data_IF_988088765213
#
_entry.id   IF_988088765213
#
_cell.length_a   1.000
_cell.length_b   1.000
_cell.length_c   1.000
_cell.angle_alpha   90.00
_cell.angle_beta   90.00
_cell.angle_gamma   90.00
#
_symmetry.space_group_name_H-M   'P 1'
#
loop_
_entity.id
_entity.type
_entity.pdbx_description
1 polymer ?
#
# COMPACT_ATOMS: atom_id res chain seq x y z
N UNK A 1 9.33 31.79 26.59
CA UNK A 1 8.39 30.83 26.81
C UNK A 1 7.49 30.74 25.79
N UNK A 2 7.41 30.11 25.18
CA UNK A 2 6.30 29.44 23.96
C UNK A 2 5.02 28.15 24.71
N UNK A 3 3.98 28.31 24.60
CA UNK A 3 2.53 27.79 25.27
C UNK A 3 2.62 26.49 24.85
N UNK A 4 2.12 25.43 24.59
CA UNK A 4 2.03 24.41 24.18
C UNK A 4 0.47 24.72 23.75
N UNK A 5 -0.07 24.78 22.58
CA UNK A 5 -1.37 24.83 22.48
C UNK A 5 -1.91 23.12 22.17
N UNK A 6 -2.50 22.12 23.16
CA UNK A 6 -2.82 21.32 22.98
C UNK A 6 -4.00 21.06 22.04
N UNK A 7 -3.85 20.56 20.87
CA UNK A 7 -5.02 20.36 19.83
C UNK A 7 -6.14 19.94 20.42
N UNK A 8 -7.28 20.30 20.53
CA UNK A 8 -8.77 19.48 20.56
C UNK A 8 -9.12 19.34 19.48
N UNK A 9 -8.73 18.40 18.26
CA UNK A 9 -9.87 18.05 17.64
C UNK A 9 -10.45 16.94 17.84
N UNK A 10 -11.66 16.69 17.76
CA UNK A 10 -12.16 15.42 18.55
C UNK A 10 -12.64 14.32 17.72
N UNK A 11 -11.58 13.51 17.86
CA UNK A 11 -11.65 12.42 17.91
C UNK A 11 -12.65 11.89 18.40
N UNK A 12 -13.73 11.26 17.05
CA UNK A 12 -14.99 10.60 17.25
C UNK A 12 -14.68 9.04 16.96
N UNK A 13 -14.11 8.46 18.36
CA UNK A 13 -14.06 6.77 18.47
C UNK A 13 -15.47 6.66 18.79
N UNK A 14 -15.36 5.87 17.30
CA UNK A 14 -16.85 4.95 16.95
C UNK A 14 -16.28 3.36 17.03
N UNK A 15 -15.87 2.87 18.20
CA UNK A 15 -15.97 1.81 18.71
C UNK A 15 -17.45 1.16 18.16
N UNK A 16 -16.70 0.18 17.04
CA UNK A 16 -17.58 -1.08 16.58
C UNK A 16 -17.09 -2.29 16.89
N UNK A 17 -17.60 -2.83 18.24
CA UNK A 17 -16.88 -4.41 18.48
C UNK A 17 -17.76 -5.19 17.40
N UNK A 18 -17.11 -5.91 16.42
CA UNK A 18 -17.77 -7.21 15.92
C UNK A 18 -16.86 -8.28 15.57
N UNK A 19 -17.59 -9.60 15.79
CA UNK A 19 -16.89 -10.96 15.82
C UNK A 19 -16.40 -11.50 14.51
N UNK A 20 -15.52 -12.21 14.55
CA UNK A 20 -14.99 -13.58 14.09
C UNK A 20 -15.24 -13.75 12.19
N UNK A 21 -14.33 -14.31 11.81
CA UNK A 21 -13.76 -15.28 11.01
C UNK A 21 -12.67 -15.39 10.00
N UNK A 22 -11.84 -16.55 9.74
CA UNK A 22 -10.55 -16.19 8.75
C UNK A 22 -10.77 -16.42 7.60
N UNK A 23 -9.61 -15.42 6.72
CA UNK A 23 -8.68 -16.48 5.70
C UNK A 23 -7.69 -15.46 5.44
N UNK A 24 -6.32 -15.87 5.46
CA UNK A 24 -5.53 -14.54 5.34
C UNK A 24 -5.32 -14.29 3.79
N UNK A 25 -4.92 -13.04 3.83
CA UNK A 25 -4.55 -12.72 2.22
C UNK A 25 -3.03 -11.43 3.07
N UNK A 26 -2.33 -11.99 2.61
CA UNK A 26 -1.28 -11.36 1.90
C UNK A 26 -0.93 -9.95 2.58
N UNK A 27 -0.53 -10.02 3.87
CA UNK A 27 0.68 -8.92 3.72
C UNK A 27 1.74 -9.79 4.53
N UNK A 28 3.07 -10.20 4.25
CA UNK A 28 3.63 -11.14 4.31
C UNK A 28 4.28 -10.96 5.67
N UNK A 29 3.59 -11.52 6.78
CA UNK A 29 3.99 -11.53 7.97
C UNK A 29 4.21 -13.46 7.92
N UNK A 30 5.74 -13.69 8.30
CA UNK A 30 6.14 -15.39 8.77
C UNK A 30 5.21 -15.55 9.83
N UNK A 31 4.37 -16.36 9.85
CA UNK A 31 3.77 -16.82 11.25
C UNK A 31 4.16 -18.77 11.21
N UNK A 32 5.03 -18.80 12.27
CA UNK A 32 5.89 -19.90 12.35
C UNK A 32 5.20 -20.47 13.52
N UNK A 33 4.42 -21.63 13.70
CA UNK A 33 3.59 -22.32 14.85
C UNK A 33 4.72 -23.53 15.38
N UNK A 34 4.61 -23.48 16.77
CA UNK A 34 5.24 -24.10 17.28
C UNK A 34 5.35 -25.86 17.12
N UNK A 35 6.47 -26.91 17.23
CA UNK A 35 6.58 -28.01 17.07
C UNK A 35 8.02 -28.49 17.92
N UNK A 36 7.52 -29.16 18.99
CA UNK A 36 8.38 -30.04 19.88
C UNK A 36 10.11 -30.50 19.32
N UNK A 37 10.88 -30.00 20.55
CA UNK A 37 12.26 -30.35 20.26
C UNK A 37 12.66 -32.00 20.14
N UNK A 38 13.28 -32.01 19.35
CA UNK A 38 13.90 -33.70 19.08
C UNK A 38 14.93 -33.54 18.10
N UNK A 39 16.66 -34.00 18.71
CA UNK A 39 17.81 -34.32 18.17
C UNK A 39 18.29 -33.57 16.60
N UNK A 40 19.04 -33.43 16.85
CA UNK A 40 20.27 -32.44 15.48
C UNK A 40 20.23 -33.34 14.63
N UNK A 41 19.13 -33.46 13.81
CA UNK A 41 19.57 -33.43 12.22
C UNK A 41 19.55 -32.61 11.67
N UNK A 42 20.63 -33.08 11.09
CA UNK A 42 21.36 -31.68 9.62
C UNK A 42 20.12 -30.94 9.39
N UNK A 43 20.08 -30.02 9.43
CA UNK A 43 18.84 -29.26 9.32
C UNK A 43 18.65 -28.95 7.81
N UNK A 44 18.22 -29.79 6.63
CA UNK A 44 18.13 -29.84 5.29
C UNK A 44 17.49 -27.89 4.87
N UNK A 45 18.45 -27.60 4.56
CA UNK A 45 18.55 -25.92 3.99
C UNK A 45 17.12 -25.90 3.83
N UNK A 46 16.12 -24.65 4.20
CA UNK A 46 14.90 -24.86 3.14
C UNK A 46 15.40 -24.05 1.69
N UNK A 47 14.31 -24.57 0.66
CA UNK A 47 14.85 -24.69 -0.34
C UNK A 47 14.35 -23.14 -0.84
N UNK A 48 15.02 -22.77 -2.17
CA UNK A 48 14.46 -21.35 -2.62
C UNK A 48 13.42 -21.24 -3.19
N UNK A 49 12.22 -20.50 -2.60
CA UNK A 49 10.96 -20.39 -3.72
C UNK A 49 11.27 -18.87 -4.49
N UNK A 50 10.61 -19.62 -5.71
CA UNK A 50 10.58 -19.09 -7.20
C UNK A 50 9.00 -18.51 -7.32
N UNK A 51 8.92 -17.01 -7.67
CA UNK A 51 7.92 -17.09 -8.00
C UNK A 51 7.36 -15.47 -8.53
N UNK A 52 6.72 -15.09 -9.05
CA UNK A 52 6.54 -13.84 -10.08
C UNK A 52 4.91 -13.81 -10.66
N UNK A 53 4.99 -12.56 -11.13
CA UNK A 53 3.45 -12.11 -12.09
C UNK A 53 4.19 -11.41 -12.93
N UNK A 54 3.30 -11.37 -13.88
CA UNK A 54 3.32 -10.34 -15.09
C UNK A 54 1.92 -9.68 -15.61
N UNK A 55 1.53 -8.24 -15.88
CA UNK A 55 0.60 -7.82 -15.97
C UNK A 55 0.38 -6.83 -17.02
N UNK A 56 -0.40 -6.41 -17.55
CA UNK A 56 -0.75 -5.26 -18.80
C UNK A 56 -2.35 -4.96 -18.43
N UNK A 57 -2.66 -3.66 -19.14
CA UNK A 57 -4.31 -3.40 -18.84
C UNK A 57 -4.32 -1.88 -20.58
N UNK A 58 -5.59 -2.29 -20.61
CA UNK A 58 -6.46 -1.16 -21.08
C UNK A 58 -6.84 -0.25 -20.20
N UNK A 59 -6.86 1.24 -20.60
CA UNK A 59 -7.79 1.97 -19.77
C UNK A 59 -8.54 2.61 -21.17
N UNK A 60 -9.43 3.04 -21.06
CA UNK A 60 -10.67 3.68 -21.68
C UNK A 60 -11.72 4.74 -21.27
N UNK A 61 -10.80 5.49 -20.47
CA UNK A 61 -11.56 6.62 -19.85
C UNK A 61 -12.42 8.10 -20.82
N UNK A 62 -13.46 8.15 -20.51
CA UNK A 62 -14.29 8.98 -21.85
C UNK A 62 -14.32 10.10 -21.45
N UNK A 63 -13.66 10.68 -20.69
CA UNK A 63 -13.06 12.24 -20.70
C UNK A 63 -11.75 12.68 -21.22
N UNK A 64 -11.50 11.56 -22.08
CA UNK A 64 -9.67 11.42 -22.51
C UNK A 64 -8.74 12.18 -21.26
N UNK A 65 -8.93 11.48 -20.19
CA UNK A 65 -8.33 12.18 -18.63
C UNK A 65 -8.19 10.76 -17.88
N UNK A 66 -6.85 10.17 -17.94
CA UNK A 66 -6.58 8.82 -17.12
C UNK A 66 -6.88 9.28 -15.38
N UNK A 67 -7.21 8.38 -14.49
CA UNK A 67 -7.29 8.63 -13.35
C UNK A 67 -5.86 9.13 -12.99
N UNK A 68 -6.40 10.41 -12.17
CA UNK A 68 -4.80 10.73 -11.28
C UNK A 68 -4.38 9.98 -10.07
N UNK A 69 -4.05 8.27 -10.43
CA UNK A 69 -3.98 7.74 -9.30
C UNK A 69 -2.57 6.59 -9.74
N UNK A 70 -1.75 6.32 -9.01
CA UNK A 70 -0.69 5.44 -9.55
C UNK A 70 -0.84 4.25 -10.25
N UNK A 71 -0.28 3.76 -11.11
CA UNK A 71 0.15 2.53 -11.79
C UNK A 71 -0.91 2.07 -12.89
N UNK A 72 -1.73 3.03 -13.76
CA UNK A 72 -2.85 2.96 -14.82
C UNK A 72 -2.80 4.73 -15.28
N UNK A 73 -1.43 4.91 -15.82
CA UNK A 73 -1.68 6.78 -16.27
C UNK A 73 -1.46 6.76 -17.57
N UNK A 74 -1.84 5.29 -18.19
CA UNK A 74 -2.40 5.28 -20.37
C UNK A 74 -3.30 5.38 -19.94
N UNK A 75 -4.18 6.23 -21.13
CA UNK A 75 -5.38 6.48 -21.45
C UNK A 75 -5.42 5.97 -22.99
N UNK A 76 -5.98 5.33 -23.22
CA UNK A 76 -6.41 4.71 -24.66
C UNK A 76 -5.52 4.07 -25.56
N UNK A 77 -4.93 3.17 -24.68
CA UNK A 77 -3.49 1.78 -25.28
C UNK A 77 -3.28 1.15 -24.11
N UNK A 78 -3.02 -0.07 -25.05
CA UNK A 78 -2.67 -1.22 -24.53
C UNK A 78 -1.39 -0.86 -23.84
N UNK A 79 -1.37 -0.84 -22.65
CA UNK A 79 -0.23 -0.93 -21.95
C UNK A 79 0.55 -1.71 -20.74
N UNK A 80 2.02 -1.62 -20.65
CA UNK A 80 2.30 -2.40 -19.71
C UNK A 80 2.23 -2.09 -18.40
N UNK A 81 2.30 -3.24 -17.24
CA UNK A 81 1.85 -2.88 -15.82
C UNK A 81 3.89 -3.07 -15.39
N UNK A 82 3.64 -4.34 -14.83
CA UNK A 82 4.76 -4.50 -14.03
C UNK A 82 4.93 -6.33 -14.25
N UNK A 83 6.52 -6.61 -14.32
CA UNK A 83 7.04 -8.35 -14.19
C UNK A 83 7.88 -8.02 -13.16
N UNK A 84 7.55 -9.20 -12.32
CA UNK A 84 9.01 -9.69 -11.34
C UNK A 84 9.07 -10.92 -11.41
N UNK A 85 10.56 -11.13 -10.40
CA UNK A 85 10.54 -11.99 -9.98
C UNK A 85 11.01 -12.33 -8.88
N UNK A 86 10.89 -12.82 -7.39
CA UNK A 86 10.89 -12.72 -6.71
C UNK A 86 11.31 -14.37 -5.61
N UNK A 87 12.68 -14.04 -5.54
CA UNK A 87 13.77 -14.92 -4.96
C UNK A 87 13.50 -15.16 -3.06
N UNK A 88 12.76 -15.89 -2.67
CA UNK A 88 12.48 -15.83 -0.97
C UNK A 88 12.88 -17.07 -0.46
N UNK A 89 13.80 -16.85 0.61
CA UNK A 89 14.70 -18.19 1.26
C UNK A 89 13.86 -17.58 2.97
N UNK A 90 13.11 -18.65 3.72
CA UNK A 90 12.64 -18.61 4.80
C UNK A 90 13.60 -19.46 6.04
N UNK A 91 13.90 -19.18 7.12
CA UNK A 91 14.05 -19.92 7.98
C UNK A 91 15.04 -18.77 9.25
N UNK A 92 15.87 -19.32 10.24
CA UNK A 92 16.75 -18.27 11.37
C UNK A 92 17.30 -17.23 10.50
N UNK A 93 18.02 -17.39 9.35
CA UNK A 93 18.72 -16.34 8.54
C UNK A 93 17.36 -16.85 7.47
N UNK A 94 16.70 -15.65 6.23
CA UNK A 94 16.30 -16.08 5.58
C UNK A 94 16.35 -14.33 4.67
N UNK A 95 16.14 -14.06 3.40
CA UNK A 95 15.99 -13.12 2.24
C UNK A 95 14.71 -13.15 1.46
N UNK A 96 14.51 -11.57 1.43
CA UNK A 96 13.82 -12.07 -0.21
C UNK A 96 14.30 -10.62 -1.35
N UNK A 97 14.61 -11.35 -2.44
CA UNK A 97 15.01 -10.46 -3.78
C UNK A 97 13.89 -10.29 -4.24
N UNK A 98 12.93 -9.33 -4.52
CA UNK A 98 12.16 -8.81 -5.17
C UNK A 98 12.38 -7.76 -6.44
N UNK A 99 13.02 -8.01 -7.79
CA UNK A 99 13.24 -7.77 -8.90
C UNK A 99 12.18 -7.83 -9.78
N UNK A 100 11.75 -6.27 -10.13
CA UNK A 100 10.78 -5.99 -10.96
C UNK A 100 11.02 -5.21 -12.23
N UNK A 101 10.47 -4.90 -13.34
CA UNK A 101 10.65 -3.76 -14.11
C UNK A 101 9.07 -3.71 -14.76
N UNK A 102 9.00 -2.77 -15.87
CA UNK A 102 8.04 -2.13 -16.33
C UNK A 102 7.24 -1.08 -15.77
N UNK A 103 6.54 0.08 -16.52
CA UNK A 103 5.81 1.31 -16.11
C UNK A 103 5.46 0.75 -14.43
N UNK A 104 5.16 0.20 -14.10
CA UNK A 104 4.41 0.14 -12.56
C UNK A 104 5.54 -0.08 -11.46
N UNK A 105 6.77 -0.65 -12.18
CA UNK A 105 7.75 -0.97 -11.32
C UNK A 105 8.58 0.32 -11.16
N UNK A 106 8.72 1.25 -12.48
CA UNK A 106 9.49 2.47 -12.17
C UNK A 106 8.92 3.63 -11.27
N UNK A 107 7.68 3.40 -11.69
CA UNK A 107 6.64 4.71 -10.29
C UNK A 107 6.90 3.57 -9.14
N UNK A 108 6.59 2.55 -8.62
CA UNK A 108 6.74 2.43 -7.34
C UNK A 108 8.13 2.07 -6.94
N UNK A 109 9.07 2.36 -7.73
CA UNK A 109 10.86 2.34 -7.14
C UNK A 109 11.52 3.30 -7.21
N UNK A 110 10.33 4.46 -7.45
CA UNK A 110 10.95 5.97 -7.63
C UNK A 110 11.87 5.59 -8.84
N UNK A 111 11.93 5.98 -10.25
CA UNK A 111 13.05 6.18 -10.56
C UNK A 111 14.19 6.80 -10.47
N UNK A 112 15.20 5.94 -10.52
CA UNK A 112 16.01 6.60 -10.05
C UNK A 112 17.36 6.86 -11.03
N UNK A 113 16.89 6.54 -12.51
CA UNK A 113 18.07 6.51 -13.91
C UNK A 113 19.40 5.42 -13.62
N UNK A 114 19.37 4.15 -12.21
CA UNK A 114 20.50 3.45 -11.87
C UNK A 114 19.61 1.91 -12.31
N UNK A 115 20.33 1.09 -11.58
CA UNK A 115 19.90 -0.60 -11.52
C UNK A 115 19.67 -0.48 -10.22
N UNK A 116 19.18 0.57 -9.41
CA UNK A 116 18.04 0.69 -8.19
C UNK A 116 16.66 1.02 -8.66
N UNK A 117 16.30 1.05 -9.54
CA UNK A 117 15.05 0.88 -10.27
C UNK A 117 14.37 -0.65 -10.78
N UNK A 118 15.55 -1.54 -10.22
CA UNK A 118 14.34 -2.60 -11.09
C UNK A 118 14.50 -3.25 -9.46
N UNK A 119 15.07 -2.97 -8.42
CA UNK A 119 15.17 -3.29 -6.92
C UNK A 119 13.57 -3.10 -6.51
N UNK A 120 12.65 -3.81 -6.73
CA UNK A 120 11.66 -3.64 -5.65
C UNK A 120 11.37 -3.98 -4.14
N UNK A 121 12.21 -5.15 -3.93
CA UNK A 121 12.38 -5.47 -2.77
C UNK A 121 13.99 -6.02 -2.62
N UNK A 122 14.82 -6.18 -1.58
CA UNK A 122 16.01 -6.44 -1.12
C UNK A 122 16.32 -6.24 0.15
N UNK A 123 15.68 -7.52 1.46
CA UNK A 123 15.93 -7.69 2.75
C UNK A 123 16.88 -8.97 3.32
N UNK A 124 17.24 -8.98 4.14
CA UNK A 124 17.74 -9.77 4.47
C UNK A 124 16.44 -10.25 6.12
N UNK A 125 16.50 -11.60 6.73
CA UNK A 125 15.94 -11.37 8.21
C UNK A 125 16.33 -12.01 8.84
N UNK A 126 16.24 -12.11 10.41
CA UNK A 126 16.93 -12.93 11.46
C UNK A 126 16.27 -13.03 12.50
N UNK A 127 15.61 -14.52 12.60
CA UNK A 127 14.92 -14.50 13.52
C UNK A 127 15.41 -14.93 14.83
N UNK A 128 16.50 -14.32 15.83
CA UNK A 128 16.98 -14.61 17.13
C UNK A 128 16.01 -15.68 18.03
N UNK A 129 14.96 -15.57 17.90
CA UNK A 129 13.56 -16.11 18.78
C UNK A 129 12.42 -16.45 17.99
N UNK A 130 11.69 -17.32 18.18
CA UNK A 130 10.20 -17.44 17.44
C UNK A 130 9.46 -16.11 17.46
N UNK A 131 9.87 -15.32 18.43
CA UNK A 131 8.72 -14.05 18.79
C UNK A 131 9.40 -12.65 18.55
N UNK A 132 10.47 -13.07 17.77
CA UNK A 132 11.27 -11.75 17.37
C UNK A 132 12.01 -12.06 15.98
N UNK A 133 11.69 -11.05 14.89
CA UNK A 133 12.12 -11.12 13.54
C UNK A 133 12.72 -9.59 13.33
N UNK A 134 13.93 -9.70 13.20
CA UNK A 134 14.72 -8.32 12.57
C UNK A 134 15.04 -8.59 11.27
N UNK A 135 14.41 -7.55 10.81
CA UNK A 135 14.75 -6.78 9.08
C UNK A 135 15.35 -6.00 8.61
N UNK A 136 16.39 -5.97 7.95
CA UNK A 136 16.99 -5.08 7.15
C UNK A 136 17.20 -5.02 5.76
N UNK A 137 17.17 -3.92 5.02
CA UNK A 137 17.28 -4.01 3.82
C UNK A 137 15.92 -3.24 3.10
N UNK A 138 15.73 -2.63 2.04
CA UNK A 138 14.82 -2.58 1.20
C UNK A 138 13.47 -3.24 0.82
N UNK A 139 12.24 -2.85 1.62
CA UNK A 139 11.01 -3.90 1.60
C UNK A 139 9.65 -3.06 1.40
N UNK A 140 8.70 -3.79 1.23
CA UNK A 140 7.21 -2.60 1.11
C UNK A 140 6.71 -2.06 2.31
N UNK A 141 5.93 -1.04 2.06
CA UNK A 141 5.37 -0.09 3.67
C UNK A 141 4.75 -1.03 3.96
N UNK A 142 4.85 -0.22 5.64
CA UNK A 142 4.11 -1.46 6.57
C UNK A 142 2.25 -0.30 6.50
N UNK A 143 2.24 0.35 5.85
CA UNK A 143 1.04 1.54 5.70
C UNK A 143 0.08 0.49 4.69
N UNK A 144 -1.58 1.23 4.39
CA UNK A 144 -2.12 0.86 3.44
C UNK A 144 -2.80 -0.26 3.71
N UNK A 145 -3.71 -0.70 2.78
CA UNK A 145 -4.48 -2.07 2.43
C UNK A 145 -3.94 -2.37 1.16
N UNK A 146 -4.11 -1.95 0.36
CA UNK A 146 -3.48 -2.02 -1.12
C UNK A 146 -2.11 -2.31 -1.20
N UNK A 147 -1.47 -2.71 -2.12
CA UNK A 147 -0.14 -3.00 -2.33
C UNK A 147 0.40 -2.89 -3.49
N UNK A 148 1.26 -2.43 -3.71
CA UNK A 148 2.37 -2.49 -5.35
C UNK A 148 2.10 -3.38 -6.30
N UNK A 149 1.97 -4.91 -5.96
CA UNK A 149 1.50 -5.91 -6.38
C UNK A 149 0.29 -6.01 -6.95
N UNK A 150 -0.64 -5.97 -8.69
CA UNK A 150 -1.11 -6.18 -8.91
C UNK A 150 -2.16 -7.60 -8.70
N UNK A 151 -1.36 -8.30 -8.58
CA UNK A 151 -1.74 -10.24 -8.39
C UNK A 151 -2.26 -10.18 -7.02
N UNK A 152 -2.19 -9.08 -5.98
CA UNK A 152 -2.34 -9.33 -4.70
C UNK A 152 -3.69 -8.24 -4.15
N UNK A 153 -3.89 -7.04 -5.32
CA UNK A 153 -4.97 -6.34 -5.12
C UNK A 153 -6.46 -6.89 -5.79
N UNK A 154 -7.57 -6.65 -5.29
CA UNK A 154 -8.68 -6.91 -5.92
C UNK A 154 -8.90 -6.25 -7.52
N UNK A 155 -8.74 -4.81 -6.60
CA UNK A 155 -8.82 -4.01 -7.89
C UNK A 155 -7.69 -3.32 -8.48
N UNK A 156 -7.49 -3.25 -10.00
CA UNK A 156 -6.56 -2.99 -10.74
C UNK A 156 -6.10 -1.72 -10.60
N UNK A 157 -6.85 -0.89 -10.67
CA UNK A 157 -6.37 0.36 -10.07
C UNK A 157 -6.25 0.92 -8.97
N UNK A 158 -5.54 2.19 -8.18
CA UNK A 158 -5.50 2.13 -6.83
C UNK A 158 -6.07 3.43 -6.07
N UNK A 159 -6.15 3.46 -4.93
CA UNK A 159 -7.06 4.63 -4.40
C UNK A 159 -6.13 5.35 -4.63
N UNK A 160 -6.47 6.59 -3.94
CA UNK A 160 -5.88 7.97 -3.32
C UNK A 160 -5.33 8.02 -2.20
N UNK A 161 -5.88 7.18 -1.29
CA UNK A 161 -5.07 6.86 -0.03
C UNK A 161 -3.53 6.06 -0.59
N UNK A 162 -3.58 4.98 -1.55
CA UNK A 162 -2.43 4.00 -1.51
C UNK A 162 -1.37 5.07 -2.50
N UNK A 163 -2.22 5.95 -3.17
CA UNK A 163 -1.71 6.66 -4.55
C UNK A 163 -0.44 7.83 -3.33
N UNK A 164 -0.98 8.53 -2.42
CA UNK A 164 -0.37 9.12 -1.38
C UNK A 164 0.43 8.61 -0.51
N UNK A 165 0.36 7.30 -0.04
CA UNK A 165 0.89 6.79 1.51
C UNK A 165 2.45 6.33 0.56
N UNK A 166 3.18 6.09 1.20
CA UNK A 166 4.68 5.30 1.24
C UNK A 166 4.51 4.23 0.45
N UNK A 167 5.26 3.79 -0.71
CA UNK A 167 5.30 2.21 -1.52
C UNK A 167 6.13 1.71 -0.53
N UNK A 168 7.66 2.06 -0.12
CA UNK A 168 8.48 1.27 0.63
C UNK A 168 9.48 1.94 1.12
N UNK A 169 9.69 1.36 2.57
CA UNK A 169 11.04 1.50 3.29
C UNK A 169 12.36 1.27 2.84
N UNK A 170 13.63 1.73 3.64
CA UNK A 170 14.92 1.04 3.25
C UNK A 170 15.25 1.36 4.60
N UNK A 171 15.73 0.28 5.58
CA UNK A 171 16.19 0.81 6.60
C UNK A 171 15.97 -0.50 7.51
N UNK A 172 16.00 -0.60 8.68
CA UNK A 172 15.96 -1.76 10.22
C UNK A 172 14.60 -1.47 10.97
N UNK A 173 13.91 -2.82 10.66
CA UNK A 173 13.28 -3.07 11.22
C UNK A 173 12.71 -3.99 12.23
N UNK A 174 12.01 -4.15 13.50
CA UNK A 174 11.92 -5.29 14.38
C UNK A 174 10.13 -5.29 14.55
N UNK A 175 9.90 -6.79 14.05
CA UNK A 175 8.53 -7.43 14.36
C UNK A 175 8.33 -7.90 15.72
N UNK A 176 7.66 -8.14 16.56
CA UNK A 176 7.61 -8.46 18.19
C UNK A 176 6.22 -9.18 17.73
N UNK A 177 6.39 -10.60 18.50
CA UNK A 177 4.85 -11.31 18.44
C UNK A 177 4.60 -11.00 20.23
N UNK A 178 3.88 -10.04 20.43
CA UNK A 178 3.15 -9.74 21.83
C UNK A 178 2.65 -11.16 22.22
N UNK A 179 2.11 -11.59 21.66
CA UNK A 179 0.92 -13.14 21.28
C UNK A 179 0.45 -13.63 20.39
N UNK A 180 -0.36 -14.56 20.73
CA UNK A 180 -1.17 -15.26 19.30
C UNK A 180 -1.66 -13.91 18.42
N UNK A 181 -2.14 -13.03 18.95
CA UNK A 181 -3.07 -12.58 18.31
C UNK A 181 -2.27 -10.53 18.43
N UNK A 182 -1.66 -10.29 19.10
CA UNK A 182 -1.11 -9.14 18.93
C UNK A 182 0.21 -9.33 18.96
N UNK A 183 0.63 -7.99 17.47
CA UNK A 183 2.15 -8.22 17.35
C UNK A 183 2.77 -6.49 17.51
N UNK A 184 3.74 -6.38 17.31
CA UNK A 184 4.39 -4.92 17.52
C UNK A 184 5.37 -4.86 16.28
N UNK A 185 5.59 -3.95 15.58
CA UNK A 185 6.85 -3.90 15.07
C UNK A 185 7.26 -1.86 15.01
N UNK A 186 8.63 -1.95 14.95
CA UNK A 186 9.39 -0.32 15.29
C UNK A 186 10.46 -0.93 14.17
N UNK A 187 10.72 0.35 13.81
CA UNK A 187 11.59 0.83 12.82
C UNK A 187 12.54 1.92 12.33
N UNK A 188 13.39 2.16 11.96
CA UNK A 188 14.27 3.22 11.90
C UNK A 188 14.35 3.22 10.17
N UNK A 189 13.93 3.88 9.53
CA UNK A 189 13.98 4.31 7.77
C UNK A 189 14.83 5.52 7.81
N UNK A 190 15.37 5.05 6.30
CA UNK A 190 15.39 6.34 5.57
C UNK A 190 14.26 7.14 5.14
N UNK A 191 14.19 8.51 4.44
CA UNK A 191 13.48 9.21 3.55
C UNK A 191 12.44 8.49 3.01
N UNK A 192 11.38 8.63 3.30
CA UNK A 192 9.94 7.61 2.52
C UNK A 192 10.36 7.30 0.79
N UNK A 193 9.65 6.52 0.40
CA UNK A 193 10.39 5.81 -0.65
C UNK A 193 11.77 6.18 -1.50
N UNK A 194 12.72 6.39 -0.62
CA UNK A 194 14.38 6.48 -0.45
C UNK A 194 14.86 4.92 -0.45
N UNK A 195 15.35 4.61 -1.51
CA UNK A 195 16.88 3.67 -1.34
C UNK A 195 17.84 4.23 -0.70
N UNK A 196 18.55 5.13 -1.28
CA UNK A 196 19.64 5.77 -0.51
C UNK A 196 18.95 7.60 -0.16
N UNK A 197 19.44 7.37 1.15
CA UNK A 197 19.05 9.03 2.04
C UNK A 197 19.94 10.17 1.45
N UNK A 198 19.30 11.45 1.33
CA UNK A 198 20.13 12.11 0.91
C UNK A 198 19.78 13.62 1.79
N UNK A 199 18.61 13.43 3.05
CA UNK A 199 18.73 13.87 3.76
C UNK A 199 19.58 13.14 5.53
N UNK A 200 20.09 14.12 6.21
CA UNK A 200 20.23 13.31 7.48
C UNK A 200 19.32 13.08 8.19
N UNK A 201 17.85 13.37 8.38
CA UNK A 201 17.13 12.75 9.13
C UNK A 201 16.33 11.36 8.68
N UNK A 202 16.16 10.93 9.32
CA UNK A 202 15.50 9.35 9.46
C UNK A 202 14.07 9.33 9.90
N UNK A 203 13.18 8.34 9.67
CA UNK A 203 11.94 7.95 9.98
C UNK A 203 12.13 7.32 10.76
N UNK A 204 11.08 7.49 11.67
CA UNK A 204 10.67 6.41 13.07
C UNK A 204 9.06 5.75 12.39
N UNK A 205 9.22 4.62 12.36
CA UNK A 205 8.40 3.58 12.23
C UNK A 205 7.22 2.66 12.91
N UNK A 206 6.16 2.74 13.42
CA UNK A 206 5.82 1.24 14.32
C UNK A 206 4.24 1.15 13.76
N UNK A 207 4.31 -0.38 13.74
CA UNK A 207 2.85 -0.62 13.30
C UNK A 207 2.24 -1.75 15.07
N UNK A 208 1.20 -1.67 15.26
CA UNK A 208 0.31 -2.33 15.75
C UNK A 208 -0.44 -3.34 14.99
N UNK A 209 -0.54 -4.61 15.16
CA UNK A 209 -1.24 -5.69 14.49
C UNK A 209 -2.32 -6.34 15.64
N UNK A 210 -3.17 -6.27 15.66
CA UNK A 210 -4.19 -7.74 15.74
C UNK A 210 -4.57 -8.32 14.94
N UNK A 211 -4.11 -9.62 14.89
CA UNK A 211 -5.52 -10.85 14.43
C UNK A 211 -6.02 -11.82 14.73
N UNK A 212 -6.94 -12.18 14.12
CA UNK A 212 -7.96 -12.88 14.61
C UNK A 212 -8.08 -14.19 13.70
N UNK A 213 -8.72 -15.10 13.46
CA UNK A 213 -8.85 -16.31 12.28
C UNK A 213 -10.03 -14.97 11.52
N UNK A 214 -11.01 -14.45 11.77
CA UNK A 214 -11.53 -13.19 11.07
C UNK A 214 -10.89 -11.80 10.57
N UNK A 215 -10.63 -11.25 11.64
CA UNK A 215 -10.14 -9.86 11.36
C UNK A 215 -8.68 -10.13 11.32
N UNK A 216 -8.39 -9.08 10.66
CA UNK A 216 -6.45 -8.70 10.47
C UNK A 216 -6.71 -7.31 10.29
N UNK A 217 -5.87 -6.10 11.29
CA UNK A 217 -6.09 -4.88 11.50
C UNK A 217 -4.42 -4.81 11.78
N UNK A 218 -4.13 -3.30 10.89
CA UNK A 218 -3.02 -3.04 11.14
C UNK A 218 -2.93 -1.13 11.50
N UNK A 219 -2.29 -1.00 12.88
CA UNK A 219 -2.67 1.09 13.36
C UNK A 219 -1.28 1.27 13.15
N UNK A 220 -0.39 1.70 11.96
CA UNK A 220 0.50 1.88 11.29
C UNK A 220 0.69 3.93 11.79
N UNK A 221 2.33 3.82 12.34
CA UNK A 221 2.79 5.60 12.28
C UNK A 221 3.97 5.31 11.33
N UNK A 222 3.93 6.05 11.09
CA UNK A 222 5.39 6.90 10.22
C UNK A 222 5.74 7.99 10.71
N UNK A 223 7.11 8.81 11.10
CA UNK A 223 7.46 9.92 11.38
C UNK A 223 8.57 10.64 11.35
N UNK A 224 9.03 11.86 10.61
CA UNK A 224 10.30 11.77 10.58
C UNK A 224 10.72 13.31 9.24
N UNK A 225 11.79 13.70 9.21
CA UNK A 225 12.33 14.96 8.24
C UNK A 225 12.12 14.07 6.64
N UNK A 226 11.55 14.89 5.76
CA UNK A 226 11.73 14.39 4.23
C UNK A 226 12.39 15.74 3.23
N UNK A 227 13.31 15.15 2.63
CA UNK A 227 13.76 16.02 1.43
C UNK A 227 12.81 16.81 0.52
N UNK A 228 12.02 18.00 0.65
CA UNK A 228 11.43 17.95 -0.53
C UNK A 228 12.42 18.41 -1.69
N UNK A 229 11.83 17.53 -2.66
CA UNK A 229 12.21 16.99 -3.84
C UNK A 229 12.06 18.57 -4.80
N UNK A 230 11.10 19.10 -4.72
CA UNK A 230 10.47 20.34 -5.43
C UNK A 230 10.72 21.40 -4.87
N UNK A 231 10.86 21.73 -3.95
CA UNK A 231 11.07 23.35 -3.21
C UNK A 231 13.08 23.18 -2.55
N UNK A 232 13.87 23.94 -2.73
CA UNK A 232 14.81 23.58 -2.33
C UNK A 232 15.16 23.89 -0.88
N UNK A 233 14.31 23.23 -0.37
CA UNK A 233 14.20 23.41 1.31
C UNK A 233 14.28 22.17 1.89
N UNK A 234 15.42 22.02 2.63
CA UNK A 234 15.73 20.61 2.38
C UNK A 234 14.96 19.74 3.77
N UNK A 235 14.45 20.53 4.66
CA UNK A 235 13.81 19.70 5.74
C UNK A 235 12.40 19.72 6.24
N UNK A 236 11.79 19.14 5.26
CA UNK A 236 9.80 19.74 6.15
C UNK A 236 9.50 17.70 6.94
N UNK A 237 9.01 18.21 8.15
CA UNK A 237 8.49 17.35 8.84
C UNK A 237 7.42 16.73 8.48
N UNK A 238 7.19 15.39 8.29
CA UNK A 238 5.91 14.58 7.96
C UNK A 238 5.53 13.50 8.99
N UNK A 239 4.38 13.51 9.27
CA UNK A 239 3.66 12.31 10.07
C UNK A 239 2.12 11.75 9.52
N UNK A 240 2.67 10.43 9.21
CA UNK A 240 1.62 9.26 8.59
C UNK A 240 1.22 8.71 9.75
N UNK A 241 -0.28 8.49 10.10
CA UNK A 241 -1.38 7.60 10.64
C UNK A 241 -2.11 7.02 10.01
N UNK A 242 -2.06 5.69 9.82
CA UNK A 242 -3.37 4.79 8.97
C UNK A 242 -3.49 3.71 9.56
N UNK A 243 -4.83 3.44 9.21
CA UNK A 243 -5.52 1.80 9.65
C UNK A 243 -5.87 1.28 8.46
N UNK A 244 -5.55 0.05 8.73
CA UNK A 244 -5.84 -0.67 7.37
C UNK A 244 -6.55 -2.18 8.35
N UNK A 245 -7.81 -3.01 7.90
CA UNK A 245 -8.42 -3.96 8.12
C UNK A 245 -8.65 -4.47 6.94
N UNK A 246 -8.68 -6.06 7.00
CA UNK A 246 -9.81 -6.72 6.71
C UNK A 246 -10.72 -7.78 7.07
N UNK A 247 -11.54 -8.27 7.20
CA UNK A 247 -12.72 -9.05 7.71
C UNK A 247 -13.31 -10.18 6.92
N UNK A 248 -13.06 -11.05 6.85
CA UNK A 248 -13.94 -11.76 6.14
C UNK A 248 -15.38 -12.03 6.87
N UNK A 249 -16.49 -11.67 6.48
CA UNK A 249 -17.82 -11.87 7.05
C UNK A 249 -18.49 -12.98 6.76
N UNK A 250 -17.93 -13.54 6.15
CA UNK A 250 -18.54 -15.77 6.03
C UNK A 250 -17.08 -16.29 4.69
N UNK A 251 -17.58 -17.52 4.18
CA UNK A 251 -16.50 -17.76 3.15
C UNK A 251 -16.59 -17.13 2.01
N UNK A 252 -17.70 -16.18 1.52
CA UNK A 252 -17.76 -15.97 0.14
C UNK A 252 -17.53 -13.91 0.68
N UNK A 253 -17.79 -13.45 1.51
CA UNK A 253 -18.12 -12.25 1.72
C UNK A 253 -16.86 -11.27 2.39
N UNK A 254 -15.90 -10.69 1.95
CA UNK A 254 -14.97 -10.24 2.47
C UNK A 254 -15.00 -8.48 2.68
N UNK A 255 -14.88 -7.86 3.35
CA UNK A 255 -14.77 -6.38 3.56
C UNK A 255 -13.45 -6.10 4.17
N UNK A 256 -12.91 -4.85 3.68
CA UNK A 256 -11.69 -4.17 4.13
C UNK A 256 -11.95 -2.82 4.31
N UNK A 257 -11.31 -1.94 4.85
CA UNK A 257 -10.79 -0.57 5.35
C UNK A 257 -9.57 -0.13 5.75
N UNK A 258 -9.74 1.31 4.66
CA UNK A 258 -8.54 1.80 5.24
C UNK A 258 -8.68 3.56 5.84
N UNK A 259 -7.63 3.54 6.61
CA UNK A 259 -8.43 4.88 6.96
C UNK A 259 -6.76 5.28 7.28
N UNK A 260 -6.58 6.90 6.09
CA UNK A 260 -5.32 6.82 6.50
C UNK A 260 -5.24 8.78 6.94
N UNK A 261 -4.29 9.38 7.45
CA UNK A 261 -4.18 11.04 7.28
C UNK A 261 -2.18 11.24 7.17
N UNK A 262 -1.86 11.92 6.60
CA UNK A 262 -0.30 12.30 6.42
C UNK A 262 -0.88 14.10 6.25
N UNK A 263 0.20 14.10 7.62
CA UNK A 263 0.62 16.09 7.89
C UNK A 263 2.19 15.89 7.19
N UNK A 264 2.15 16.97 6.81
CA UNK A 264 3.56 17.74 6.09
C UNK A 264 4.03 19.15 7.28
N UNK A 265 5.19 19.46 7.74
CA UNK A 265 5.07 20.55 7.79
C UNK A 265 5.38 21.85 6.70
N UNK A 266 4.72 22.76 5.91
CA UNK A 266 5.36 23.80 5.19
C UNK A 266 6.04 24.45 5.49
N UNK A 267 6.68 25.78 4.62
CA UNK A 267 7.88 26.62 5.25
C UNK A 267 6.56 27.85 5.61
N UNK A 268 7.09 28.08 6.41
CA UNK A 268 6.30 29.19 7.39
C UNK A 268 5.54 28.58 8.65
N UNK A 269 5.77 27.23 9.04
CA UNK A 269 5.44 26.59 10.24
C UNK A 269 3.77 25.80 10.31
N UNK A 270 3.58 26.55 8.73
CA UNK A 270 2.22 25.44 8.78
C UNK A 270 2.14 24.17 8.70
N UNK A 271 0.85 23.63 8.74
CA UNK A 271 1.24 22.19 8.80
C UNK A 271 -0.20 21.45 7.47
N UNK A 272 0.16 21.36 6.33
CA UNK A 272 -0.69 21.00 5.57
C UNK A 272 -0.92 19.34 5.56
N UNK A 273 -2.17 19.22 5.93
CA UNK A 273 -2.51 17.86 5.47
C UNK A 273 -3.70 17.09 4.47
N UNK A 274 -3.22 15.86 4.25
CA UNK A 274 -4.27 15.24 3.18
C UNK A 274 -5.20 13.97 4.34
N UNK A 275 -6.25 13.61 4.44
CA UNK A 275 -6.73 12.34 5.13
C UNK A 275 -7.65 11.54 3.71
N UNK A 276 -8.01 10.14 4.10
CA UNK A 276 -8.55 9.46 3.00
C UNK A 276 -9.55 8.32 3.94
N UNK A 277 -10.65 8.01 3.92
CA UNK A 277 -11.17 6.68 3.67
C UNK A 277 -11.63 5.71 2.49
N UNK A 278 -11.19 4.73 2.78
CA UNK A 278 -11.86 3.78 1.51
C UNK A 278 -11.84 2.51 2.40
N UNK A 279 -13.15 2.00 1.54
CA UNK A 279 -14.08 0.89 2.01
C UNK A 279 -13.96 -0.04 0.82
N UNK A 280 -13.53 -0.96 1.09
CA UNK A 280 -13.94 -2.26 -0.06
C UNK A 280 -15.01 -4.18 0.78
N UNK A 281 -15.53 -3.93 -0.88
CA UNK A 281 -16.46 -5.62 -0.44
C UNK A 281 -16.09 -6.17 -1.35
N UNK A 282 -16.30 -7.36 -1.35
CA UNK A 282 -15.78 -8.43 -2.43
C UNK A 282 -16.66 -9.66 -1.86
N UNK A 283 -17.42 -10.42 -3.18
CA UNK A 283 -18.20 -11.72 -3.11
C UNK A 283 -17.44 -12.30 -3.78
N UNK A 284 -17.37 -13.53 -3.54
CA UNK A 284 -17.12 -14.51 -4.23
C UNK A 284 -18.28 -15.24 -4.60
N UNK A 285 -18.74 -15.75 -6.22
CA UNK A 285 -19.38 -15.78 -6.70
C UNK A 285 -19.13 -17.74 -6.76
N UNK A 286 -18.22 -18.13 -7.41
CA UNK A 286 -17.36 -19.36 -7.44
C UNK A 286 -15.89 -19.19 -7.48
N UNK A 287 -15.18 -20.78 -7.26
CA UNK A 287 -13.94 -20.85 -7.91
C UNK A 287 -13.25 -19.87 -8.35
N UNK A 288 -14.04 -19.43 -9.84
CA UNK A 288 -13.26 -18.51 -10.61
C UNK A 288 -13.75 -17.41 -10.65
N UNK A 289 -15.15 -16.69 -10.17
CA UNK A 289 -15.30 -15.55 -10.03
C UNK A 289 -15.66 -14.65 -9.06
N UNK A 290 -14.89 -13.37 -8.69
CA UNK A 290 -15.30 -12.78 -7.75
C UNK A 290 -15.60 -11.31 -7.91
N UNK A 291 -16.11 -10.64 -7.73
CA UNK A 291 -17.44 -9.26 -7.75
C UNK A 291 -16.60 -8.16 -6.54
N UNK A 292 -16.32 -7.31 -6.87
CA UNK A 292 -15.57 -6.38 -5.55
C UNK A 292 -15.98 -4.73 -6.05
N UNK A 293 -16.23 -3.53 -4.88
CA UNK A 293 -16.68 -2.46 -4.84
C UNK A 293 -15.61 -1.89 -3.88
N UNK A 294 -14.74 -0.84 -4.65
CA UNK A 294 -14.20 0.19 -3.60
C UNK A 294 -15.31 1.46 -4.02
N UNK A 295 -15.36 2.26 -2.62
CA UNK A 295 -15.74 3.14 -2.07
C UNK A 295 -14.65 3.92 -1.56
N UNK A 296 -14.54 5.63 -1.92
CA UNK A 296 -13.33 6.02 -1.67
C UNK A 296 -13.75 7.65 -1.27
N UNK A 297 -13.73 8.09 0.04
CA UNK A 297 -13.66 9.52 0.04
C UNK A 297 -11.97 10.10 0.35
N UNK A 298 -11.53 11.08 -0.19
CA UNK A 298 -10.18 11.41 -0.29
C UNK A 298 -10.11 13.35 0.05
N UNK A 299 -9.93 13.67 1.27
CA UNK A 299 -9.74 14.91 1.30
C UNK A 299 -8.45 15.92 0.91
N UNK A 300 -8.35 16.92 0.18
CA UNK A 300 -7.06 17.30 0.27
C UNK A 300 -7.23 18.99 0.67
N UNK A 301 -7.37 19.61 1.87
CA UNK A 301 -7.74 20.34 2.77
C UNK A 301 -6.99 21.93 2.05
N UNK A 302 -5.62 21.66 1.89
CA UNK A 302 -4.78 22.39 1.29
C UNK A 302 -3.73 22.64 -0.11
N UNK A 303 -4.59 21.89 -0.77
CA UNK A 303 -3.76 21.55 -1.70
C UNK A 303 -2.32 20.76 -2.18
N UNK A 304 -2.04 20.17 -1.41
CA UNK A 304 -0.90 19.70 -1.37
C UNK A 304 -1.03 18.50 -2.10
N UNK A 305 -2.37 17.62 -2.64
CA UNK A 305 -1.89 16.68 -3.64
C UNK A 305 -2.09 17.30 -5.01
N UNK A 306 -3.85 17.74 -4.71
CA UNK A 306 -4.64 18.69 -6.17
C UNK A 306 -4.28 19.71 -6.38
N UNK A 307 -3.27 20.88 -5.53
CA UNK A 307 -3.26 21.70 -6.02
C UNK A 307 -4.60 22.83 -5.66
N UNK A 308 -5.48 22.07 -5.16
CA UNK A 308 -6.47 23.19 -5.23
C UNK A 308 -7.20 23.18 -3.76
N UNK A 309 -7.24 24.22 -3.06
CA UNK A 309 -7.29 23.63 -1.54
C UNK A 309 -8.86 23.64 -1.48
N UNK A 310 -9.45 22.88 -0.34
CA UNK A 310 -10.50 22.53 0.16
C UNK A 310 -10.86 21.72 -0.81
N UNK A 311 -10.46 20.93 -1.98
CA UNK A 311 -10.85 20.50 -2.60
C UNK A 311 -10.86 18.20 -1.85
N UNK A 312 -12.22 18.17 -2.33
CA UNK A 312 -12.35 16.19 -1.86
C UNK A 312 -12.84 15.56 -3.23
N UNK A 313 -12.24 14.62 -3.18
CA UNK A 313 -12.34 13.19 -4.32
C UNK A 313 -13.35 12.05 -3.59
N UNK A 314 -14.55 11.90 -4.47
CA UNK A 314 -15.21 10.92 -3.86
C UNK A 314 -14.96 9.92 -5.18
N UNK A 315 -14.66 8.79 -5.15
CA UNK A 315 -14.42 7.11 -6.00
C UNK A 315 -15.14 6.12 -5.80
N UNK A 316 -15.40 5.63 -7.13
CA UNK A 316 -16.26 4.21 -7.22
C UNK A 316 -15.35 3.55 -8.14
N UNK A 317 -15.35 2.27 -7.69
CA UNK A 317 -14.94 1.39 -8.00
C UNK A 317 -15.45 0.29 -8.27
N UNK A 318 -15.78 -0.68 -9.81
CA UNK A 318 -15.87 -1.89 -9.23
C UNK A 318 -15.71 -2.79 -10.54
N UNK A 319 -14.76 -3.58 -10.16
CA UNK A 319 -13.88 -4.82 -10.53
C UNK A 319 -14.24 -6.31 -10.66
N UNK A 320 -14.61 -7.21 -12.00
CA UNK A 320 -14.69 -8.77 -11.58
C UNK A 320 -13.47 -9.24 -11.15
N UNK A 321 -12.82 -10.46 -11.01
CA UNK A 321 -12.09 -10.79 -10.83
C UNK A 321 -12.09 -12.42 -11.81
N UNK A 322 -11.54 -12.57 -12.75
CA UNK A 322 -12.44 -14.13 -13.63
C UNK A 322 -10.95 -14.86 -13.54
N UNK A 323 -10.60 -15.82 -12.59
CA UNK A 323 -9.37 -16.57 -12.80
C UNK A 323 -9.68 -17.58 -13.79
N UNK A 324 -8.68 -17.95 -14.80
CA UNK A 324 -8.70 -18.88 -15.72
C UNK A 324 -7.26 -19.74 -15.26
N UNK A 325 -7.05 -20.85 -14.47
CA UNK A 325 -5.85 -21.29 -13.64
C UNK A 325 -4.60 -20.17 -13.38
N UNK A 326 -3.57 -19.83 -13.61
CA UNK A 326 -2.48 -18.90 -13.28
C UNK A 326 -3.00 -17.63 -13.95
N UNK A 327 -3.78 -16.90 -14.80
CA UNK A 327 -4.16 -16.16 -15.35
C UNK A 327 -5.73 -15.54 -14.64
N UNK A 328 -5.50 -14.08 -14.44
CA UNK A 328 -6.97 -13.40 -13.99
C UNK A 328 -7.11 -12.15 -14.61
N UNK A 329 -8.17 -12.26 -15.07
CA UNK A 329 -8.47 -10.67 -15.90
C UNK A 329 -9.88 -10.22 -14.82
N UNK A 330 -9.21 -9.08 -14.87
CA UNK A 330 -10.11 -7.88 -14.32
C UNK A 330 -10.55 -6.87 -15.15
N UNK A 331 -11.96 -6.99 -15.70
CA UNK A 331 -12.65 -5.55 -15.98
C UNK A 331 -12.83 -5.43 -14.55
N UNK A 332 -13.03 -3.97 -15.11
CA UNK A 332 -13.23 -2.46 -14.10
C UNK A 332 -14.06 -1.46 -14.55
N UNK A 333 -14.59 -0.76 -13.97
CA UNK A 333 -15.12 0.34 -14.19
C UNK A 333 -14.76 1.58 -12.60
N UNK A 334 -14.75 2.28 -13.02
CA UNK A 334 -13.87 3.38 -12.39
C UNK A 334 -15.10 4.84 -12.61
N UNK A 335 -15.35 5.50 -11.28
CA UNK A 335 -15.91 6.96 -11.76
C UNK A 335 -15.35 7.61 -10.18
N UNK A 336 -14.60 8.75 -10.40
CA UNK A 336 -14.33 9.73 -9.65
C UNK A 336 -14.99 10.87 -9.88
N UNK A 337 -15.20 11.88 -8.50
CA UNK A 337 -16.44 13.01 -8.55
C UNK A 337 -15.48 13.73 -7.91
N UNK A 338 -15.24 15.06 -8.31
CA UNK A 338 -14.07 16.30 -6.83
C UNK A 338 -15.63 17.11 -6.95
N UNK A 339 -14.88 17.52 -5.32
CA UNK A 339 -15.84 18.84 -4.66
C UNK A 339 -15.73 20.46 -6.05
N UNK A 340 -14.76 20.20 -6.77
CA UNK A 340 -14.50 21.70 -6.86
C UNK A 340 -14.08 20.98 -8.96
N UNK A 341 -14.91 22.26 -9.82
CA UNK A 341 -15.51 21.68 -11.22
C UNK A 341 -14.05 21.81 -12.27
N UNK A 342 -12.59 22.07 -11.27
CA UNK A 342 -11.41 22.16 -12.19
C UNK A 342 -10.53 20.76 -11.25
N UNK A 343 -11.08 19.82 -10.43
CA UNK A 343 -10.85 18.36 -9.53
C UNK A 343 -9.74 18.07 -11.03
N UNK A 344 -10.24 17.49 -12.25
CA UNK A 344 -9.63 16.37 -13.15
C UNK A 344 -9.80 17.39 -14.13
N UNK A 345 -7.88 17.58 -14.98
CA UNK A 345 -7.64 17.89 -16.39
C UNK A 345 -7.62 16.56 -17.03
N UNK A 346 -7.87 16.83 -18.52
CA UNK A 346 -7.74 15.98 -19.68
C UNK A 346 -6.21 16.38 -20.28
N UNK A 347 -5.80 15.36 -20.95
CA UNK A 347 -5.07 15.33 -22.16
C UNK A 347 -5.18 16.53 -23.02
N UNK A 348 -6.11 17.09 -23.49
CA UNK A 348 -6.82 17.82 -24.16
C UNK A 348 -6.90 19.69 -23.16
N UNK A 349 -5.88 19.53 -21.94
CA UNK A 349 -6.09 20.72 -21.31
C UNK A 349 -7.52 21.10 -20.59
N UNK A 350 -8.87 20.31 -21.26
CA UNK A 350 -10.23 20.49 -20.44
C UNK A 350 -10.19 20.21 -18.93
N UNK A 351 -11.29 21.20 -18.29
CA UNK A 351 -11.11 20.65 -16.73
C UNK A 351 -12.51 20.08 -16.54
N UNK A 352 -12.31 19.29 -15.70
CA UNK A 352 -14.15 18.48 -15.43
C UNK A 352 -14.11 18.10 -13.80
N UNK A 353 -15.43 17.51 -13.40
CA UNK A 353 -15.07 18.02 -12.02
C UNK A 353 -15.54 16.35 -11.56
N UNK A 354 -16.08 15.71 -12.95
CA UNK A 354 -16.05 14.16 -12.80
C UNK A 354 -15.13 13.85 -14.10
N UNK A 355 -14.66 12.16 -13.80
CA UNK A 355 -14.22 11.32 -14.58
C UNK A 355 -14.88 10.11 -14.69
N UNK A 356 -14.62 8.90 -15.58
CA UNK A 356 -14.73 7.53 -15.35
C UNK A 356 -14.45 6.87 -16.82
N UNK A 357 -14.42 5.59 -16.56
CA UNK A 357 -13.03 4.87 -17.63
C UNK A 357 -13.74 3.38 -16.87
N UNK A 358 -13.47 2.44 -18.23
CA UNK A 358 -13.36 1.63 -18.25
C UNK A 358 -11.61 0.72 -18.48
N UNK A 359 -11.77 -0.24 -17.66
CA UNK A 359 -9.92 -1.24 -17.99
C UNK A 359 -10.23 -2.60 -17.90
N UNK A 360 -9.72 -2.99 -18.65
CA UNK A 360 -9.32 -4.35 -18.71
C UNK A 360 -7.56 -4.65 -18.19
N UNK A 361 -7.89 -5.19 -17.13
CA UNK A 361 -6.29 -5.87 -16.75
C UNK A 361 -6.17 -7.41 -17.30
N UNK A 362 -4.88 -8.03 -17.08
CA UNK A 362 -4.68 -8.66 -17.17
C UNK A 362 -3.85 -9.11 -16.49
N UNK A 363 -3.35 -10.55 -15.62
CA UNK A 363 -2.53 -10.39 -14.37
C UNK A 363 -2.31 -11.97 -14.74
N UNK A 364 -1.20 -12.72 -14.99
CA UNK A 364 -0.31 -14.01 -14.77
C UNK A 364 0.51 -14.15 -13.63
N UNK A 365 0.39 -15.34 -12.83
CA UNK A 365 1.19 -15.49 -11.90
C UNK A 365 1.95 -16.76 -11.46
N UNK A 366 2.91 -16.85 -11.09
CA UNK A 366 3.00 -18.39 -11.30
C UNK A 366 4.23 -18.44 -9.70
#
# INVERSE_FOLDING_TARGET
MSKFNLFRGTILCLLFAVIFVNNTLAQGTATAAPEEAKEEEKASEAPFEISGFIDGYYLGSFKNTPFPTSFTPENKSFSLGMANIILTKTGKVGFVADLAVGPRAELANFYTGTALSFIKQLFVTYSPSDKLLITMGNYSTHHCYEVIDSKTNFHYSTSYVFTNGPFFHTGIKANYAISDKFGLMLGVFNDTDTKIDIVSGKHLGAQLSYITGKLSSYLNFTTGKSADIFEKNPEEFSTQIDLSASYSLSEKVGLGLNISQKSVEVSGGETANWQGLVLYGKYLFNDSFTLGVRGERFIDKYGLITGIENNAINAFTLSGNIRIGNLTLIPEFRMDFGSKDKTFTSLDALNYKSISGLLMAVVYSF
#
